data_IF_331421691225
#
_entry.id   IF_331421691225
#
_cell.length_a   1.000
_cell.length_b   1.000
_cell.length_c   1.000
_cell.angle_alpha   90.00
_cell.angle_beta   90.00
_cell.angle_gamma   90.00
#
_symmetry.space_group_name_H-M   'P 1'
#
loop_
_entity.id
_entity.type
_entity.pdbx_description
1 polymer ?
#
# COMPACT_ATOMS: atom_id res chain seq x y z
N UNK A 1 -18.58 -9.91 10.50
CA UNK A 1 -17.71 -9.93 9.03
C UNK A 1 -15.92 -9.76 8.93
N UNK A 2 -15.00 -10.11 8.41
CA UNK A 2 -14.06 -11.33 8.87
C UNK A 2 -12.94 -10.07 8.60
N UNK A 3 -12.03 -10.25 9.93
CA UNK A 3 -10.87 -9.02 10.24
C UNK A 3 -9.31 -10.35 9.94
N UNK A 4 -8.88 -10.21 8.33
CA UNK A 4 -7.83 -11.06 8.24
C UNK A 4 -6.48 -10.22 8.90
N UNK A 5 -5.71 -10.85 9.95
CA UNK A 5 -4.45 -10.65 10.36
C UNK A 5 -3.41 -10.96 8.94
N UNK A 6 -2.69 -10.25 8.38
CA UNK A 6 -1.75 -10.85 7.68
C UNK A 6 -0.55 -10.87 8.72
N UNK A 7 0.17 -11.98 8.54
CA UNK A 7 1.26 -12.08 9.60
C UNK A 7 2.01 -12.31 8.02
N UNK A 8 3.32 -11.29 9.02
CA UNK A 8 4.56 -11.24 8.07
C UNK A 8 5.77 -10.92 8.67
N UNK A 9 6.19 -11.38 9.37
CA UNK A 9 7.24 -10.74 9.99
C UNK A 9 8.51 -12.32 10.76
N UNK A 10 9.16 -13.21 10.26
CA UNK A 10 9.91 -13.78 11.13
C UNK A 10 11.14 -13.50 11.45
N UNK A 11 11.01 -13.31 12.69
CA UNK A 11 12.01 -13.09 14.08
C UNK A 11 13.06 -14.61 13.78
N UNK A 12 14.16 -14.30 13.31
CA UNK A 12 14.72 -15.29 13.61
C UNK A 12 15.68 -15.65 14.89
N UNK A 13 15.64 -16.80 15.54
CA UNK A 13 16.54 -16.88 16.51
C UNK A 13 17.61 -17.42 16.13
N UNK A 14 18.67 -17.25 17.20
CA UNK A 14 20.15 -16.87 17.42
C UNK A 14 20.39 -18.91 17.37
N UNK A 15 21.01 -19.25 16.59
CA UNK A 15 21.89 -20.95 16.76
C UNK A 15 23.10 -20.77 17.98
N UNK A 16 22.92 -21.34 19.20
CA UNK A 16 23.73 -22.10 19.83
C UNK A 16 23.87 -23.42 19.74
N UNK A 17 25.56 -23.21 19.11
CA UNK A 17 26.23 -24.21 18.97
C UNK A 17 26.43 -25.47 19.98
N UNK A 18 25.83 -26.75 19.85
CA UNK A 18 26.01 -27.95 20.59
C UNK A 18 27.26 -28.73 20.07
N UNK A 19 28.46 -28.89 20.50
CA UNK A 19 29.67 -29.50 20.34
C UNK A 19 29.71 -30.35 21.57
N UNK A 20 29.11 -31.80 21.17
CA UNK A 20 29.42 -32.76 22.06
C UNK A 20 30.48 -33.92 21.64
N UNK A 21 31.46 -34.11 21.80
CA UNK A 21 32.08 -35.66 21.34
C UNK A 21 31.73 -36.32 22.20
N UNK A 22 31.25 -37.45 21.88
CA UNK A 22 30.86 -39.17 22.56
C UNK A 22 32.02 -39.85 21.62
N UNK A 23 32.14 -41.18 22.13
CA UNK A 23 33.43 -41.24 23.53
C UNK A 23 34.30 -42.69 22.74
N UNK A 24 35.88 -42.64 23.10
CA UNK A 24 36.56 -44.12 23.77
C UNK A 24 37.72 -44.30 23.93
N UNK A 25 37.72 -44.67 24.63
CA UNK A 25 38.59 -45.49 24.82
C UNK A 25 39.26 -46.25 26.01
N UNK A 26 39.22 -47.66 26.55
CA UNK A 26 39.96 -48.31 27.85
C UNK A 26 40.95 -48.01 27.60
N UNK A 27 41.57 -48.00 28.89
CA UNK A 27 42.82 -48.60 29.53
C UNK A 27 42.78 -49.10 31.31
N UNK A 28 43.20 -50.27 31.22
CA UNK A 28 43.40 -50.95 32.46
C UNK A 28 44.52 -50.32 33.00
N UNK A 29 44.60 -49.98 34.41
CA UNK A 29 45.54 -49.87 35.12
C UNK A 29 45.81 -50.32 36.65
N UNK A 30 45.63 -51.59 37.51
CA UNK A 30 45.99 -51.89 38.39
C UNK A 30 46.70 -50.92 39.11
N UNK A 31 46.68 -50.75 40.30
CA UNK A 31 47.95 -50.68 41.12
C UNK A 31 47.13 -50.34 42.50
N UNK A 32 47.18 -50.75 43.88
CA UNK A 32 46.92 -51.17 45.28
C UNK A 32 47.89 -50.08 45.73
N UNK A 33 47.18 -49.44 46.73
CA UNK A 33 47.49 -48.51 48.15
C UNK A 33 46.25 -48.40 49.25
N UNK A 34 47.03 -48.33 50.18
CA UNK A 34 46.34 -48.79 51.74
C UNK A 34 45.66 -47.29 52.45
N UNK A 35 44.56 -47.06 53.24
CA UNK A 35 43.40 -46.49 53.45
C UNK A 35 43.59 -45.13 54.03
N UNK A 36 43.58 -43.92 54.11
CA UNK A 36 43.06 -42.68 54.61
C UNK A 36 42.46 -41.93 54.23
N UNK A 37 41.32 -41.19 54.58
CA UNK A 37 40.35 -40.66 54.63
C UNK A 37 39.72 -40.31 53.35
N UNK A 38 38.59 -40.33 53.34
CA UNK A 38 37.14 -39.66 52.76
C UNK A 38 37.07 -38.68 51.77
N UNK A 39 38.02 -39.54 50.33
CA UNK A 39 38.05 -38.68 49.39
C UNK A 39 37.44 -39.33 48.37
N UNK A 40 35.64 -39.24 48.91
CA UNK A 40 34.73 -39.48 48.02
C UNK A 40 35.07 -38.93 46.61
N UNK A 41 34.56 -39.65 45.39
CA UNK A 41 34.07 -38.95 43.92
C UNK A 41 33.37 -37.39 44.29
N UNK A 42 31.88 -37.96 45.54
CA UNK A 42 31.15 -36.64 45.33
C UNK A 42 32.30 -35.62 46.33
N UNK A 43 32.87 -35.76 47.18
CA UNK A 43 33.57 -34.81 47.87
C UNK A 43 34.70 -33.85 46.72
N UNK A 44 35.05 -34.37 45.33
CA UNK A 44 36.01 -33.85 44.54
C UNK A 44 34.64 -33.07 43.24
N UNK A 45 33.73 -33.26 43.01
CA UNK A 45 32.76 -32.65 42.40
C UNK A 45 32.11 -31.13 43.34
N UNK A 46 32.30 -31.57 44.79
CA UNK A 46 31.38 -30.32 45.63
C UNK A 46 32.30 -30.44 46.52
N UNK A 47 33.65 -30.30 46.56
CA UNK A 47 34.48 -29.39 47.76
C UNK A 47 33.16 -28.62 49.27
N UNK A 48 32.68 -27.58 48.43
CA UNK A 48 32.15 -26.88 50.15
C UNK A 48 31.49 -28.42 50.36
N UNK A 49 31.06 -29.47 50.46
CA UNK A 49 30.95 -30.46 51.53
C UNK A 49 31.77 -31.22 52.01
N UNK A 50 33.07 -30.66 51.74
CA UNK A 50 34.30 -31.35 52.81
C UNK A 50 34.59 -30.98 54.04
N UNK A 51 33.87 -30.27 54.42
CA UNK A 51 34.21 -29.28 56.16
C UNK A 51 33.12 -29.91 56.98
N UNK A 52 31.71 -30.87 56.28
CA UNK A 52 30.32 -31.40 57.24
C UNK A 52 30.98 -32.92 57.46
N UNK A 53 30.94 -32.79 59.06
CA UNK A 53 30.86 -34.35 59.39
C UNK A 53 30.12 -35.26 58.83
N UNK A 54 30.48 -36.92 59.02
CA UNK A 54 29.54 -37.64 58.82
C UNK A 54 28.59 -37.93 59.39
N UNK A 55 28.37 -37.60 60.71
CA UNK A 55 26.94 -37.69 61.41
C UNK A 55 25.76 -35.84 60.55
N UNK A 56 26.69 -35.26 60.63
CA UNK A 56 25.81 -34.17 59.65
C UNK A 56 25.70 -34.39 58.37
N UNK A 57 26.26 -35.20 57.39
CA UNK A 57 25.85 -35.16 56.16
C UNK A 57 24.60 -36.09 55.91
N UNK A 58 24.54 -37.30 57.02
CA UNK A 58 23.64 -38.14 57.53
C UNK A 58 22.24 -37.33 58.09
N UNK A 59 22.50 -36.47 59.02
CA UNK A 59 21.64 -35.17 59.43
C UNK A 59 20.61 -34.58 58.39
N UNK A 60 21.83 -34.51 56.96
CA UNK A 60 21.41 -33.31 55.82
C UNK A 60 20.53 -34.64 54.92
N UNK A 61 20.54 -35.80 55.20
CA UNK A 61 19.49 -37.02 54.38
C UNK A 61 18.02 -37.14 55.10
N UNK A 62 18.11 -37.22 56.53
CA UNK A 62 17.05 -37.10 57.00
C UNK A 62 16.05 -36.31 57.11
N UNK A 63 16.94 -34.62 57.41
CA UNK A 63 16.12 -33.37 57.33
C UNK A 63 15.99 -32.52 56.42
N UNK A 64 15.19 -32.59 55.29
CA UNK A 64 14.93 -31.49 54.39
C UNK A 64 14.77 -30.03 54.58
N UNK A 65 14.78 -29.99 55.77
CA UNK A 65 14.55 -28.12 56.66
C UNK A 65 16.26 -27.89 56.60
N UNK A 66 16.74 -28.77 57.14
CA UNK A 66 18.40 -28.81 57.27
C UNK A 66 19.55 -28.40 55.64
N UNK A 67 18.74 -29.68 54.98
CA UNK A 67 18.94 -29.85 53.48
C UNK A 67 18.98 -28.45 52.83
N UNK A 68 17.59 -28.45 53.04
CA UNK A 68 17.06 -26.74 52.60
C UNK A 68 18.54 -25.38 52.53
N UNK A 69 18.79 -25.13 54.29
CA UNK A 69 19.01 -24.32 55.02
C UNK A 69 21.07 -24.21 54.33
N UNK A 70 21.65 -25.48 54.10
CA UNK A 70 22.98 -26.01 53.72
C UNK A 70 22.56 -25.36 52.08
N UNK A 71 21.77 -25.99 51.60
CA UNK A 71 21.28 -25.95 50.31
C UNK A 71 21.53 -24.39 49.83
N UNK A 72 21.19 -23.48 50.22
CA UNK A 72 20.82 -22.16 50.35
C UNK A 72 22.05 -21.22 50.70
N UNK A 73 22.76 -22.37 51.34
CA UNK A 73 24.17 -21.49 52.00
C UNK A 73 25.30 -21.66 51.21
N UNK A 74 25.00 -22.72 50.24
CA UNK A 74 26.16 -22.82 49.14
C UNK A 74 26.04 -21.49 48.28
N UNK A 75 27.34 -21.62 47.80
CA UNK A 75 28.19 -19.84 46.94
C UNK A 75 27.56 -20.40 45.85
N UNK A 76 27.65 -21.41 44.71
CA UNK A 76 26.72 -21.56 43.61
C UNK A 76 25.49 -21.35 44.09
N UNK A 77 24.58 -21.57 44.33
CA UNK A 77 23.13 -21.58 44.43
C UNK A 77 23.02 -20.08 44.94
N UNK A 78 23.72 -19.30 45.56
CA UNK A 78 23.08 -18.09 45.95
C UNK A 78 23.87 -17.21 44.54
N UNK A 79 24.51 -17.86 44.07
CA UNK A 79 25.36 -17.02 42.71
C UNK A 79 24.52 -17.04 41.42
N UNK A 80 23.69 -18.28 41.58
CA UNK A 80 22.51 -18.55 40.65
C UNK A 80 21.02 -17.58 40.77
N UNK A 81 21.26 -17.63 42.42
CA UNK A 81 19.72 -17.02 42.51
C UNK A 81 20.08 -15.47 42.48
N UNK A 82 21.24 -15.27 42.42
CA UNK A 82 21.63 -13.85 42.10
C UNK A 82 21.62 -13.58 40.26
N UNK A 83 22.03 -14.12 39.78
CA UNK A 83 22.19 -13.79 38.23
C UNK A 83 20.66 -14.30 37.77
N UNK A 84 20.19 -15.43 38.33
CA UNK A 84 18.16 -14.96 38.24
C UNK A 84 17.43 -13.89 38.51
N UNK A 85 18.07 -13.53 39.73
CA UNK A 85 17.15 -12.24 39.81
C UNK A 85 17.83 -10.64 39.00
N UNK A 86 19.33 -11.04 38.84
CA UNK A 86 19.70 -9.94 38.27
C UNK A 86 18.85 -9.73 36.49
N UNK A 87 18.73 -11.11 35.79
CA UNK A 87 18.06 -11.29 34.29
C UNK A 87 16.93 -10.82 34.68
N UNK A 88 16.03 -11.06 35.87
CA UNK A 88 14.75 -10.66 35.82
C UNK A 88 14.46 -9.14 36.42
N UNK A 89 15.63 -8.69 36.46
CA UNK A 89 15.38 -7.42 36.42
C UNK A 89 15.97 -6.60 35.52
N UNK A 90 16.50 -7.13 35.06
CA UNK A 90 17.05 -6.66 33.70
C UNK A 90 15.75 -7.04 32.29
N UNK A 91 15.16 -7.96 31.90
CA UNK A 91 14.11 -8.04 30.99
C UNK A 91 13.04 -7.30 32.25
N UNK A 92 12.85 -7.07 33.06
CA UNK A 92 11.88 -5.94 33.75
C UNK A 92 11.92 -4.59 33.11
N UNK A 93 13.19 -4.60 33.37
CA UNK A 93 13.64 -2.99 32.79
C UNK A 93 13.49 -2.96 31.50
N UNK A 94 14.24 -3.77 30.86
CA UNK A 94 13.73 -3.89 28.80
C UNK A 94 12.14 -3.57 28.99
N UNK A 95 11.77 -4.06 29.53
CA UNK A 95 10.37 -3.99 28.91
C UNK A 95 9.25 -3.08 29.19
N UNK A 96 10.01 -2.16 30.89
CA UNK A 96 9.21 -0.95 31.05
C UNK A 96 9.90 0.05 30.34
N UNK A 97 10.79 0.07 30.01
CA UNK A 97 12.27 1.28 29.26
C UNK A 97 12.17 0.99 27.96
N UNK A 98 11.72 0.18 27.09
CA UNK A 98 11.70 0.12 25.60
C UNK A 98 10.47 -0.25 25.11
N UNK A 99 10.08 -1.34 25.52
CA UNK A 99 8.44 -1.71 25.12
C UNK A 99 7.38 -1.40 25.27
N UNK A 100 7.53 -0.34 26.58
CA UNK A 100 5.99 0.25 26.98
C UNK A 100 6.02 1.73 26.88
N UNK A 101 7.32 1.93 26.97
CA UNK A 101 7.36 3.39 26.63
C UNK A 101 7.51 3.67 24.91
N UNK A 102 7.96 2.92 24.15
CA UNK A 102 7.66 3.46 22.84
C UNK A 102 5.88 2.90 22.09
N UNK A 103 5.45 2.35 23.08
CA UNK A 103 4.07 1.66 22.36
C UNK A 103 2.94 2.92 22.18
N UNK A 104 2.83 4.07 23.02
CA UNK A 104 2.00 4.64 22.72
C UNK A 104 2.51 5.86 21.67
N UNK A 105 3.99 5.88 20.90
CA UNK A 105 4.74 6.53 20.07
C UNK A 105 4.07 6.32 18.58
N UNK A 106 4.38 4.21 18.98
CA UNK A 106 3.99 3.53 18.07
C UNK A 106 2.51 3.79 17.65
N UNK A 107 1.57 3.51 18.51
CA UNK A 107 0.15 4.05 18.03
C UNK A 107 0.09 5.18 17.53
N UNK A 108 0.23 6.23 17.87
CA UNK A 108 0.11 7.69 17.67
C UNK A 108 0.54 7.63 16.09
N UNK A 109 2.07 7.12 16.13
CA UNK A 109 2.37 6.82 14.26
C UNK A 109 1.74 6.24 13.32
N UNK A 110 1.25 5.08 13.86
CA UNK A 110 0.04 4.08 13.17
C UNK A 110 -1.13 4.90 12.98
N UNK A 111 -1.80 5.88 13.58
CA UNK A 111 -2.90 6.37 13.63
C UNK A 111 -3.09 7.54 12.71
N UNK A 112 -1.53 7.90 12.26
CA UNK A 112 -1.32 9.29 11.91
C UNK A 112 -0.80 8.85 10.35
N UNK A 113 -0.21 7.56 10.70
CA UNK A 113 -0.43 6.86 8.84
C UNK A 113 -1.74 6.44 7.89
N UNK A 114 -2.44 6.46 8.95
CA UNK A 114 -3.68 5.34 8.80
C UNK A 114 -4.33 6.73 7.87
N UNK A 115 -4.81 7.42 9.20
CA UNK A 115 -5.53 8.91 8.70
C UNK A 115 -4.96 10.01 7.68
N UNK A 116 -3.53 10.10 7.28
CA UNK A 116 -2.96 10.46 6.05
C UNK A 116 -3.11 9.29 5.10
N UNK A 117 -3.26 8.14 4.59
CA UNK A 117 -3.78 6.95 4.09
C UNK A 117 -5.10 6.99 3.57
N UNK A 118 -6.00 7.64 4.71
CA UNK A 118 -7.40 7.57 4.37
C UNK A 118 -7.53 8.70 3.50
N UNK A 119 -7.03 9.47 4.03
CA UNK A 119 -7.41 11.25 3.32
C UNK A 119 -6.42 11.00 1.97
N UNK A 120 -5.45 10.65 1.34
CA UNK A 120 -5.50 10.16 -0.06
C UNK A 120 -5.66 9.24 -0.34
N UNK A 121 -6.62 8.36 -0.38
CA UNK A 121 -7.77 7.54 -1.14
C UNK A 121 -8.78 8.81 -1.13
N UNK A 122 -9.20 9.14 -0.20
CA UNK A 122 -10.32 10.25 -0.44
C UNK A 122 -9.96 11.12 -1.79
N UNK A 123 -8.63 11.84 -1.65
CA UNK A 123 -8.18 12.64 -2.66
C UNK A 123 -8.48 11.66 -3.67
N UNK A 124 -7.48 10.72 -3.77
CA UNK A 124 -7.68 9.78 -5.24
C UNK A 124 -8.84 9.40 -6.32
N UNK A 125 -9.88 9.11 -4.90
CA UNK A 125 -11.58 9.35 -5.00
C UNK A 125 -12.37 10.01 -6.01
N UNK A 126 -11.91 11.62 -5.26
CA UNK A 126 -12.13 12.77 -5.47
C UNK A 126 -11.66 13.24 -7.01
N UNK A 127 -10.39 12.78 -7.09
CA UNK A 127 -9.50 12.74 -8.34
C UNK A 127 -10.21 12.41 -9.55
N UNK A 128 -10.55 11.30 -9.09
CA UNK A 128 -11.34 10.09 -10.49
C UNK A 128 -12.60 10.65 -11.36
N UNK A 129 -13.48 11.31 -10.32
CA UNK A 129 -14.56 12.19 -10.33
C UNK A 129 -14.24 13.51 -11.28
N UNK A 130 -13.28 13.96 -10.54
CA UNK A 130 -13.13 15.52 -11.81
C UNK A 130 -12.77 14.83 -12.83
N UNK A 131 -11.59 14.37 -13.21
CA UNK A 131 -10.87 13.50 -13.94
C UNK A 131 -11.80 13.27 -15.40
N UNK A 132 -12.94 12.56 -14.76
CA UNK A 132 -14.25 11.89 -15.65
C UNK A 132 -15.19 13.44 -15.89
N UNK A 133 -15.50 14.31 -15.27
CA UNK A 133 -16.22 15.60 -15.40
C UNK A 133 -15.29 16.35 -16.28
N UNK A 134 -13.77 16.21 -16.12
CA UNK A 134 -13.42 17.01 -17.18
C UNK A 134 -13.38 16.16 -18.70
N UNK A 135 -13.13 14.94 -18.84
CA UNK A 135 -13.05 14.49 -20.24
C UNK A 135 -14.63 14.70 -20.61
N UNK A 136 -16.17 14.74 -19.61
CA UNK A 136 -16.87 14.81 -20.62
C UNK A 136 -16.86 16.44 -20.90
N UNK A 137 -16.78 17.61 -20.58
CA UNK A 137 -16.80 18.86 -20.93
C UNK A 137 -15.68 18.65 -22.22
N UNK A 138 -14.58 18.25 -22.19
CA UNK A 138 -13.34 17.70 -23.24
C UNK A 138 -14.06 17.06 -24.83
N UNK A 139 -14.26 15.88 -23.60
CA UNK A 139 -14.93 15.44 -25.43
C UNK A 139 -16.01 15.99 -26.75
N UNK A 140 -16.77 17.19 -26.20
CA UNK A 140 -17.50 18.33 -26.59
C UNK A 140 -16.20 19.14 -27.66
N UNK A 141 -14.94 19.31 -27.24
CA UNK A 141 -14.10 20.00 -27.83
C UNK A 141 -12.81 19.21 -28.54
N UNK A 142 -13.12 17.74 -28.18
CA UNK A 142 -12.23 16.66 -28.90
C UNK A 142 -12.57 17.46 -30.60
N UNK A 143 -11.07 17.55 -31.39
CA UNK A 143 -11.27 17.39 -33.03
C UNK A 143 -12.30 16.38 -33.72
N UNK A 144 -12.44 15.68 -33.13
CA UNK A 144 -13.19 14.61 -33.84
C UNK A 144 -14.89 15.34 -33.91
N UNK A 145 -15.05 15.27 -32.60
CA UNK A 145 -16.79 15.89 -31.79
C UNK A 145 -16.39 17.22 -32.67
N UNK A 146 -15.59 18.02 -32.50
CA UNK A 146 -15.72 19.13 -33.69
C UNK A 146 -16.20 19.42 -35.26
N UNK A 147 -14.90 18.36 -36.05
CA UNK A 147 -15.33 18.13 -37.43
C UNK A 147 -17.16 17.28 -37.48
N UNK A 148 -17.34 16.46 -36.60
CA UNK A 148 -18.69 15.77 -36.98
C UNK A 148 -19.63 17.03 -36.72
N UNK A 149 -19.66 17.90 -35.89
CA UNK A 149 -20.28 18.85 -35.73
C UNK A 149 -19.88 20.13 -36.83
N UNK A 150 -19.72 20.15 -37.49
CA UNK A 150 -19.22 21.05 -39.16
C UNK A 150 -19.92 20.39 -39.86
N UNK A 151 -19.37 18.63 -40.29
CA UNK A 151 -20.44 18.04 -40.88
C UNK A 151 -21.85 18.30 -40.85
N UNK A 152 -22.27 17.98 -39.59
CA UNK A 152 -23.96 18.09 -39.43
C UNK A 152 -24.09 19.96 -39.98
N UNK A 153 -23.22 20.89 -39.63
CA UNK A 153 -24.27 22.14 -39.95
C UNK A 153 -23.64 22.51 -41.51
N UNK A 154 -22.57 21.58 -42.14
CA UNK A 154 -22.73 21.62 -43.68
C UNK A 154 -24.45 20.93 -44.28
N UNK A 155 -24.43 19.83 -44.31
CA UNK A 155 -25.96 19.37 -44.73
C UNK A 155 -26.93 19.94 -44.44
N UNK A 156 -26.95 21.13 -42.88
CA UNK A 156 -28.06 21.76 -42.57
C UNK A 156 -28.17 22.92 -43.32
N UNK A 157 -26.97 23.48 -43.68
CA UNK A 157 -26.60 24.00 -44.42
C UNK A 157 -27.15 23.77 -45.88
N UNK A 158 -27.12 23.03 -46.01
CA UNK A 158 -27.61 22.51 -47.46
C UNK A 158 -28.65 22.18 -47.70
N UNK A 159 -29.77 21.64 -46.97
CA UNK A 159 -31.14 21.40 -46.35
C UNK A 159 -31.60 22.75 -46.75
N UNK A 160 -31.32 23.91 -46.06
CA UNK A 160 -31.73 24.88 -45.77
C UNK A 160 -31.78 26.05 -46.90
N UNK A 161 -30.76 25.63 -47.95
CA UNK A 161 -30.33 26.48 -49.59
C UNK A 161 -31.05 26.08 -50.51
N UNK A 162 -31.40 24.48 -50.22
CA UNK A 162 -32.20 23.22 -51.08
C UNK A 162 -34.03 24.23 -50.66
N UNK A 163 -34.30 24.04 -49.23
CA UNK A 163 -36.05 24.38 -48.96
C UNK A 163 -36.37 25.79 -49.93
N UNK A 164 -35.09 26.90 -49.45
CA UNK A 164 -35.48 28.31 -50.18
C UNK A 164 -35.55 27.99 -51.73
N UNK A 165 -34.63 27.37 -52.62
CA UNK A 165 -34.89 26.94 -53.56
C UNK A 165 -36.66 26.35 -53.60
N UNK A 166 -36.64 25.31 -53.19
CA UNK A 166 -38.25 24.59 -53.51
C UNK A 166 -39.21 26.13 -53.04
N UNK A 167 -39.19 26.43 -52.00
CA UNK A 167 -39.95 27.64 -52.10
C UNK A 167 -40.25 28.87 -52.88
N UNK A 168 -38.91 28.69 -53.50
CA UNK A 168 -38.88 30.10 -54.42
C UNK A 168 -39.77 29.45 -55.78
N UNK A 169 -39.25 28.36 -56.33
CA UNK A 169 -39.96 27.39 -57.23
C UNK A 169 -41.82 27.50 -57.01
N UNK A 170 -41.95 26.92 -56.08
CA UNK A 170 -43.30 27.22 -55.66
C UNK A 170 -44.27 28.35 -55.90
N UNK A 171 -43.26 29.26 -55.11
CA UNK A 171 -44.03 30.49 -55.71
C UNK A 171 -44.09 31.29 -56.85
N UNK A 172 -42.93 30.62 -57.48
CA UNK A 172 -43.34 31.35 -59.32
C UNK A 172 -44.31 29.82 -59.90
N UNK A 173 -44.57 29.05 -59.30
CA UNK A 173 -45.74 27.81 -59.94
C UNK A 173 -47.24 28.48 -59.56
N UNK A 174 -47.38 29.36 -58.77
CA UNK A 174 -48.65 28.93 -57.93
C UNK A 174 -49.91 30.42 -58.41
N UNK A 175 -49.21 31.42 -59.12
CA UNK A 175 -50.03 32.91 -59.76
C UNK A 175 -49.33 33.75 -60.66
N UNK A 176 -50.46 33.76 -61.51
CA UNK A 176 -49.31 34.99 -62.41
C UNK A 176 -50.19 36.49 -61.99
N UNK A 177 -49.29 37.46 -61.28
CA UNK A 177 -48.87 38.47 -60.64
C UNK A 177 -48.37 39.57 -61.78
N UNK A 178 -48.09 40.74 -61.35
CA UNK A 178 -48.12 41.48 -62.52
C UNK A 178 -46.36 41.54 -62.40
N UNK A 179 -45.95 41.75 -63.23
CA UNK A 179 -44.29 41.41 -63.62
C UNK A 179 -43.57 43.29 -62.84
N UNK A 180 -43.46 43.57 -62.54
CA UNK A 180 -43.34 45.04 -61.34
C UNK A 180 -42.42 43.87 -59.68
N UNK A 181 -43.23 43.17 -59.32
CA UNK A 181 -43.03 42.69 -57.63
C UNK A 181 -42.38 41.85 -57.84
N UNK A 182 -42.04 40.97 -59.34
CA UNK A 182 -41.45 39.62 -59.40
C UNK A 182 -39.76 40.13 -59.25
N UNK A 183 -39.27 41.28 -59.68
CA UNK A 183 -37.90 41.53 -60.16
C UNK A 183 -37.52 42.06 -58.85
N UNK A 184 -37.66 42.33 -57.74
CA UNK A 184 -37.55 42.42 -56.71
C UNK A 184 -37.09 41.41 -55.81
N UNK A 185 -38.55 40.39 -55.90
CA UNK A 185 -38.23 38.98 -54.87
C UNK A 185 -37.18 37.98 -55.60
N UNK A 186 -37.16 38.34 -56.67
CA UNK A 186 -35.68 37.48 -57.19
C UNK A 186 -34.30 38.14 -56.92
N UNK A 187 -34.26 39.37 -56.91
CA UNK A 187 -32.96 39.82 -57.15
C UNK A 187 -32.96 39.38 -55.45
N UNK A 188 -34.15 39.66 -54.57
CA UNK A 188 -33.82 39.17 -52.97
C UNK A 188 -33.67 37.92 -52.84
N UNK A 189 -33.85 37.02 -53.99
CA UNK A 189 -34.02 35.29 -53.46
C UNK A 189 -32.66 35.20 -53.80
N UNK A 190 -32.12 36.04 -55.36
CA UNK A 190 -30.65 35.65 -55.29
C UNK A 190 -29.57 36.03 -54.94
N UNK A 191 -29.94 37.01 -53.75
CA UNK A 191 -28.82 37.59 -52.36
C UNK A 191 -28.64 36.78 -51.59
N UNK A 192 -30.18 36.33 -51.11
CA UNK A 192 -30.04 35.04 -49.96
C UNK A 192 -29.66 33.93 -50.19
N UNK A 193 -29.56 33.29 -51.60
CA UNK A 193 -28.86 32.07 -51.72
C UNK A 193 -27.73 32.21 -52.22
N UNK A 194 -27.75 32.74 -52.71
CA UNK A 194 -26.22 33.08 -53.34
C UNK A 194 -25.51 33.34 -51.47
N UNK A 195 -25.50 33.91 -50.72
CA UNK A 195 -25.14 33.84 -49.30
C UNK A 195 -25.02 32.35 -48.57
N UNK A 196 -26.25 31.82 -48.66
CA UNK A 196 -26.33 30.47 -48.28
C UNK A 196 -25.38 29.98 -48.55
N UNK A 197 -25.55 29.40 -50.06
CA UNK A 197 -24.26 28.36 -50.87
C UNK A 197 -22.95 28.98 -50.53
N UNK A 198 -22.48 30.17 -50.19
CA UNK A 198 -21.39 30.66 -49.78
C UNK A 198 -20.80 30.61 -48.99
N UNK A 199 -21.69 29.76 -47.45
CA UNK A 199 -21.55 29.42 -46.46
C UNK A 199 -21.52 28.12 -46.46
N UNK A 200 -22.05 27.29 -47.48
CA UNK A 200 -21.93 26.09 -47.45
C UNK A 200 -20.30 25.66 -48.22
N UNK A 201 -20.21 26.16 -49.20
CA UNK A 201 -19.31 25.82 -49.89
C UNK A 201 -17.73 26.68 -49.24
N UNK A 202 -17.72 27.58 -48.09
CA UNK A 202 -16.97 27.50 -46.63
C UNK A 202 -16.95 26.62 -46.15
N UNK A 203 -17.34 25.87 -45.43
CA UNK A 203 -18.20 24.89 -44.93
C UNK A 203 -17.29 23.39 -45.29
N UNK A 204 -17.30 22.92 -46.41
CA UNK A 204 -17.43 22.13 -47.13
C UNK A 204 -15.26 22.18 -47.39
N UNK A 205 -15.33 23.30 -48.24
CA UNK A 205 -13.70 23.57 -48.02
C UNK A 205 -13.24 23.45 -47.10
N UNK A 206 -13.34 23.79 -45.93
CA UNK A 206 -12.68 23.60 -44.55
C UNK A 206 -12.97 22.16 -43.98
N UNK A 207 -13.62 21.25 -44.11
CA UNK A 207 -13.95 20.29 -43.77
C UNK A 207 -13.16 19.37 -44.82
N UNK A 208 -13.10 19.50 -45.50
CA UNK A 208 -12.37 19.08 -46.59
C UNK A 208 -10.51 18.96 -46.19
N UNK A 209 -9.86 20.86 -46.25
CA UNK A 209 -8.65 20.29 -45.06
C UNK A 209 -8.70 20.09 -44.16
N UNK A 210 -9.51 19.97 -43.07
CA UNK A 210 -9.78 19.63 -41.73
C UNK A 210 -9.48 17.58 -41.81
N UNK A 211 -10.50 17.31 -42.76
CA UNK A 211 -9.97 15.33 -43.33
C UNK A 211 -8.77 15.14 -43.64
N UNK A 212 -7.85 15.87 -44.15
CA UNK A 212 -7.07 15.92 -44.70
C UNK A 212 -5.58 16.03 -44.04
N UNK A 213 -5.96 16.52 -42.73
CA UNK A 213 -4.90 17.19 -41.91
C UNK A 213 -3.97 18.15 -41.52
N UNK A 214 -4.95 19.01 -43.01
CA UNK A 214 -4.40 20.23 -43.41
C UNK A 214 -4.44 21.43 -42.38
N UNK A 215 -5.06 21.22 -41.25
CA UNK A 215 -5.48 22.13 -40.39
C UNK A 215 -4.77 21.84 -38.93
N UNK A 216 -3.51 22.44 -38.40
CA UNK A 216 -2.82 22.54 -37.67
C UNK A 216 -3.60 23.01 -36.74
N UNK A 217 -3.77 22.78 -35.03
CA UNK A 217 -4.27 23.37 -34.05
C UNK A 217 -2.53 23.94 -33.21
N UNK A 218 -3.08 25.16 -33.09
CA UNK A 218 -1.65 25.41 -31.76
C UNK A 218 -1.71 25.31 -30.44
N UNK A 219 -0.66 24.47 -30.39
CA UNK A 219 -0.83 23.83 -28.62
C UNK A 219 0.13 25.24 -27.76
N UNK A 220 -0.83 26.18 -27.60
CA UNK A 220 -0.54 27.22 -26.89
C UNK A 220 -0.67 26.81 -25.01
#
# INVERSE_FOLDING_TARGET
MPRHWLCGGTVRAPPWRSQDPNPSSIALGTSQQLPNAMSSPLLADFPELAHLSRDDLQELLYDPVYFQAVFHTLNHVKSLYQAQAELGSANETIAIENNLALEESLYHLRSETQDAFNEARDLEARWKEIEKEQKEVYQRFTPQFLLMRLRHATTAQDDISEARAADFVQASSAEPVPISTNGRDIDDFVREFKELRKVYHKRVMWGERWAAGQVAWRDD
#
